data_IF_710896781515
#
_entry.id   IF_710896781515
#
_cell.length_a   1.000
_cell.length_b   1.000
_cell.length_c   1.000
_cell.angle_alpha   90.00
_cell.angle_beta   90.00
_cell.angle_gamma   90.00
#
_symmetry.space_group_name_H-M   'P 1'
#
loop_
_entity.id
_entity.type
_entity.pdbx_description
1 polymer ?
#
# COMPACT_ATOMS: atom_id res chain seq x y z
N UNK A 1 44.75 -3.49 -4.46
CA UNK A 1 42.85 -3.07 -4.78
C UNK A 1 42.53 -3.61 -3.47
N UNK A 2 42.58 -1.95 -2.63
CA UNK A 2 41.69 -1.87 -1.38
C UNK A 2 40.16 -1.86 -1.96
N UNK A 3 39.78 -3.21 -1.44
CA UNK A 3 37.82 -3.52 -1.60
C UNK A 3 37.31 -2.43 -1.12
N UNK A 4 36.20 -1.72 -2.00
CA UNK A 4 34.71 -1.45 -1.30
C UNK A 4 34.37 -0.23 -1.28
N UNK A 5 35.42 1.38 -1.32
CA UNK A 5 35.18 2.46 -0.85
C UNK A 5 34.92 3.19 -1.50
N UNK A 6 33.43 3.53 -2.02
CA UNK A 6 33.62 4.86 -3.19
C UNK A 6 33.82 5.57 -2.50
N UNK A 7 34.57 6.14 -3.55
CA UNK A 7 35.62 7.72 -3.00
C UNK A 7 35.00 8.69 -3.70
N UNK A 8 34.72 10.17 -2.92
CA UNK A 8 34.58 11.11 -3.57
C UNK A 8 34.67 11.93 -4.85
N UNK A 9 35.82 11.15 -5.56
CA UNK A 9 36.28 11.35 -7.30
C UNK A 9 35.41 10.13 -8.33
N UNK A 10 34.91 9.26 -7.59
CA UNK A 10 34.27 8.20 -8.51
C UNK A 10 32.76 9.22 -8.04
N UNK A 11 32.22 9.58 -7.45
CA UNK A 11 31.13 10.22 -7.39
C UNK A 11 30.98 11.31 -8.32
N UNK A 12 32.30 12.39 -8.53
CA UNK A 12 32.82 13.92 -9.78
C UNK A 12 32.60 12.59 -10.82
N UNK A 13 33.11 11.43 -10.79
CA UNK A 13 33.00 11.04 -12.45
C UNK A 13 31.60 10.29 -13.08
N UNK A 14 30.58 10.04 -12.30
CA UNK A 14 29.39 9.57 -12.23
C UNK A 14 28.27 10.47 -12.56
N UNK A 15 28.28 12.04 -12.01
CA UNK A 15 27.08 12.94 -11.87
C UNK A 15 26.30 13.13 -12.50
N UNK A 16 26.68 12.85 -14.00
CA UNK A 16 25.86 12.89 -15.12
C UNK A 16 24.95 11.79 -15.12
N UNK A 17 25.04 10.94 -14.22
CA UNK A 17 24.14 9.57 -14.49
C UNK A 17 23.42 9.91 -13.02
N UNK A 18 23.97 10.06 -12.22
CA UNK A 18 23.13 10.38 -11.06
C UNK A 18 22.28 11.66 -11.04
N UNK A 19 22.47 12.74 -12.21
CA UNK A 19 21.63 13.90 -12.19
C UNK A 19 20.85 13.64 -13.53
N UNK A 20 20.63 13.07 -14.55
CA UNK A 20 20.09 12.16 -14.94
C UNK A 20 18.85 11.44 -14.64
N UNK A 21 19.46 10.41 -13.55
CA UNK A 21 18.15 9.51 -12.85
C UNK A 21 18.01 10.56 -11.60
N UNK A 22 18.23 10.85 -10.89
CA UNK A 22 17.30 12.23 -9.78
C UNK A 22 16.16 13.05 -11.32
N UNK A 23 16.60 13.96 -12.13
CA UNK A 23 15.65 14.42 -12.62
C UNK A 23 14.83 13.61 -13.57
N UNK A 24 15.07 12.19 -13.94
CA UNK A 24 13.74 11.56 -14.20
C UNK A 24 12.79 10.50 -13.16
N UNK A 25 13.52 10.72 -11.89
CA UNK A 25 12.68 9.90 -11.11
C UNK A 25 11.82 11.21 -10.51
N UNK A 26 12.55 12.45 -10.26
CA UNK A 26 11.11 14.14 -10.07
C UNK A 26 10.26 13.89 -11.08
N UNK A 27 10.67 13.86 -12.19
CA UNK A 27 9.60 13.92 -13.80
C UNK A 27 8.36 13.13 -13.72
N UNK A 28 9.34 11.68 -13.41
CA UNK A 28 8.29 10.17 -13.44
C UNK A 28 7.31 10.77 -11.99
N UNK A 29 8.04 10.63 -11.15
CA UNK A 29 7.20 10.54 -10.12
C UNK A 29 6.05 12.01 -10.15
N UNK A 30 6.45 13.12 -10.47
CA UNK A 30 5.46 14.04 -10.86
C UNK A 30 4.26 13.72 -11.50
N UNK A 31 4.72 12.78 -13.27
CA UNK A 31 3.65 12.11 -13.91
C UNK A 31 2.77 11.22 -13.28
N UNK A 32 3.46 10.46 -12.41
CA UNK A 32 2.83 9.19 -11.75
C UNK A 32 1.44 10.19 -10.46
N UNK A 33 2.29 11.18 -9.78
CA UNK A 33 1.07 12.05 -8.99
C UNK A 33 0.06 12.73 -9.90
N UNK A 34 -0.12 12.90 -10.97
CA UNK A 34 -1.16 13.84 -12.14
C UNK A 34 -2.23 12.47 -12.37
N UNK A 35 -1.34 11.83 -12.83
CA UNK A 35 -2.44 10.27 -12.85
C UNK A 35 -3.47 9.61 -12.10
N UNK A 36 -2.04 9.63 -11.18
CA UNK A 36 -3.28 9.46 -9.48
C UNK A 36 -3.70 7.78 -9.59
N UNK A 37 -2.46 6.74 -9.88
CA UNK A 37 -3.35 5.25 -9.94
C UNK A 37 -3.82 5.09 -7.94
N UNK A 38 -3.44 5.66 -7.33
CA UNK A 38 -3.29 5.01 -6.00
C UNK A 38 -4.27 6.43 -5.35
N UNK A 39 -4.85 6.40 -4.26
CA UNK A 39 -5.11 7.23 -3.45
C UNK A 39 -4.41 8.21 -2.26
N UNK A 40 -3.21 7.25 -1.88
CA UNK A 40 -2.32 7.57 -1.30
C UNK A 40 -0.76 8.26 -2.38
N UNK A 41 -1.10 9.57 -2.10
CA UNK A 41 -0.15 10.53 -3.01
C UNK A 41 1.34 10.19 -3.04
N UNK A 42 1.67 9.63 -1.99
CA UNK A 42 3.18 8.93 -1.55
C UNK A 42 3.83 8.20 -2.78
N UNK A 43 2.52 6.97 -2.57
CA UNK A 43 3.17 5.53 -3.38
C UNK A 43 2.84 6.16 -4.67
N UNK A 44 2.24 7.04 -5.60
CA UNK A 44 1.75 7.38 -6.79
C UNK A 44 3.54 8.37 -6.92
N UNK A 45 3.92 8.90 -6.41
CA UNK A 45 5.30 9.79 -6.74
C UNK A 45 6.39 8.66 -6.48
N UNK A 46 6.08 7.94 -5.54
CA UNK A 46 7.48 6.38 -5.46
C UNK A 46 7.38 5.35 -6.55
N UNK A 47 6.29 5.38 -6.88
CA UNK A 47 6.31 4.18 -7.85
C UNK A 47 6.84 5.23 -9.35
N UNK A 48 6.30 6.41 -10.07
CA UNK A 48 7.04 7.01 -10.96
C UNK A 48 8.05 7.03 -10.77
N UNK A 49 8.62 7.39 -9.79
CA UNK A 49 10.11 7.45 -9.70
C UNK A 49 10.73 6.65 -9.56
N UNK A 50 10.66 5.21 -8.97
CA UNK A 50 11.04 4.01 -9.85
C UNK A 50 11.05 3.48 -10.49
N UNK A 51 9.92 3.83 -11.88
CA UNK A 51 10.05 3.87 -12.81
C UNK A 51 10.91 4.64 -13.80
N UNK A 52 11.07 5.87 -13.46
CA UNK A 52 11.88 7.02 -13.91
C UNK A 52 13.16 6.45 -13.78
N UNK A 53 13.64 5.58 -12.50
CA UNK A 53 14.87 5.47 -12.24
C UNK A 53 15.61 4.46 -14.01
N UNK A 54 15.40 4.10 -14.74
CA UNK A 54 15.81 3.18 -15.57
C UNK A 54 16.24 4.29 -16.85
N UNK A 55 14.98 4.70 -17.58
CA UNK A 55 15.07 5.69 -18.96
C UNK A 55 16.19 7.14 -17.78
N UNK A 56 16.14 7.67 -16.69
CA UNK A 56 17.22 8.83 -16.37
C UNK A 56 18.89 7.95 -16.28
N UNK A 57 19.08 6.57 -15.68
CA UNK A 57 20.16 6.09 -15.67
C UNK A 57 20.82 5.61 -17.43
N UNK A 58 19.67 5.29 -18.50
CA UNK A 58 20.23 5.29 -19.83
C UNK A 58 20.49 6.58 -19.98
N UNK A 59 19.72 7.60 -19.96
CA UNK A 59 20.21 9.25 -20.70
C UNK A 59 21.37 9.40 -20.20
N UNK A 60 21.43 9.39 -18.98
CA UNK A 60 23.15 9.53 -17.91
C UNK A 60 24.30 8.91 -18.62
N UNK A 61 24.37 7.51 -18.82
CA UNK A 61 25.13 6.87 -19.39
C UNK A 61 25.43 7.77 -20.35
N UNK A 62 24.49 7.47 -21.52
CA UNK A 62 24.24 8.21 -22.62
C UNK A 62 25.32 9.73 -22.77
N UNK A 63 24.60 10.55 -21.85
CA UNK A 63 25.56 11.85 -21.20
C UNK A 63 27.06 11.75 -20.97
N UNK A 64 27.32 10.64 -19.99
CA UNK A 64 28.56 10.83 -19.61
C UNK A 64 29.29 9.74 -20.47
N UNK A 65 29.27 9.16 -21.70
CA UNK A 65 29.77 8.88 -22.66
C UNK A 65 30.39 9.85 -23.92
N UNK A 66 29.21 10.72 -24.22
CA UNK A 66 29.35 12.06 -24.90
C UNK A 66 30.69 12.74 -24.41
N UNK A 67 30.29 13.14 -23.04
CA UNK A 67 31.01 14.43 -22.69
C UNK A 67 32.12 13.82 -21.66
N UNK A 68 32.57 12.40 -21.57
CA UNK A 68 34.15 12.08 -20.93
C UNK A 68 34.18 11.09 -21.39
N UNK A 69 34.77 10.95 -22.91
CA UNK A 69 35.19 9.24 -23.63
C UNK A 69 36.30 8.91 -23.47
N UNK A 70 37.35 9.59 -22.05
CA UNK A 70 38.61 9.13 -21.77
C UNK A 70 38.96 8.17 -21.21
N UNK A 71 38.14 8.72 -20.24
CA UNK A 71 38.09 7.57 -18.99
C UNK A 71 37.30 6.44 -18.86
N UNK A 72 37.77 5.62 -18.66
CA UNK A 72 36.94 3.93 -18.33
C UNK A 72 36.82 3.78 -16.63
N UNK A 73 37.37 4.16 -15.88
CA UNK A 73 37.23 4.00 -13.98
C UNK A 73 35.95 4.11 -13.52
N UNK A 74 34.46 4.71 -14.71
CA UNK A 74 33.42 5.05 -14.32
C UNK A 74 32.18 3.30 -14.47
N UNK A 75 32.73 2.35 -15.44
CA UNK A 75 31.91 1.85 -16.46
C UNK A 75 31.65 0.59 -15.40
N UNK A 76 32.59 0.23 -14.33
CA UNK A 76 32.14 -0.76 -13.27
C UNK A 76 31.24 0.03 -12.57
N UNK A 77 31.14 1.23 -11.70
CA UNK A 77 30.00 1.85 -11.10
C UNK A 77 29.50 1.80 -11.80
N UNK A 78 28.78 2.55 -12.90
CA UNK A 78 27.77 2.21 -14.03
C UNK A 78 27.02 0.87 -14.28
N UNK A 79 27.89 0.38 -14.61
CA UNK A 79 27.04 -1.24 -14.26
C UNK A 79 26.19 -1.47 -13.15
N UNK A 80 26.75 -1.65 -11.87
CA UNK A 80 26.26 -1.80 -10.82
C UNK A 80 25.19 -0.66 -10.56
N UNK A 81 24.97 0.27 -10.66
CA UNK A 81 24.16 1.48 -10.73
C UNK A 81 23.19 0.81 -11.61
N UNK A 82 23.34 0.40 -13.01
CA UNK A 82 21.88 0.00 -14.24
C UNK A 82 21.48 -1.37 -13.26
N UNK A 83 22.45 -2.38 -12.89
CA UNK A 83 21.38 -3.22 -12.24
C UNK A 83 20.49 -2.94 -11.49
N UNK A 84 20.83 -1.68 -9.95
CA UNK A 84 20.01 -1.14 -9.53
C UNK A 84 18.66 -0.86 -10.12
N UNK A 85 18.99 0.00 -10.83
CA UNK A 85 18.00 0.99 -12.12
C UNK A 85 17.10 -0.30 -12.68
N UNK A 86 17.75 -1.28 -13.44
CA UNK A 86 16.69 -2.22 -13.93
C UNK A 86 15.78 -3.05 -12.37
N UNK A 87 16.04 -3.56 -11.61
CA UNK A 87 15.73 -4.20 -10.21
C UNK A 87 14.83 -3.57 -9.51
N UNK A 88 15.15 -2.11 -9.24
CA UNK A 88 14.05 -1.10 -8.91
C UNK A 88 12.77 -0.64 -9.82
N UNK A 89 13.32 -0.54 -11.16
CA UNK A 89 11.94 -0.14 -12.04
C UNK A 89 11.08 -2.03 -11.99
N UNK A 90 12.20 -2.95 -12.07
CA UNK A 90 11.08 -4.10 -12.19
C UNK A 90 10.39 -4.41 -11.01
N UNK A 91 10.75 -4.10 -9.71
CA UNK A 91 10.33 -4.26 -8.40
C UNK A 91 8.99 -3.57 -8.72
N UNK A 92 8.72 -2.20 -9.20
CA UNK A 92 7.56 -1.24 -9.20
C UNK A 92 6.52 -1.88 -10.27
N UNK A 93 6.95 -2.09 -11.07
CA UNK A 93 6.49 -3.45 -12.30
C UNK A 93 5.72 -4.58 -12.18
N UNK A 94 6.62 -5.24 -11.61
CA UNK A 94 6.52 -6.68 -10.86
C UNK A 94 5.34 -6.99 -9.59
N UNK A 95 5.40 -6.05 -8.57
CA UNK A 95 5.28 -6.05 -7.59
C UNK A 95 4.67 -4.89 -6.75
N UNK A 96 4.87 -4.02 -6.89
CA UNK A 96 4.36 -2.65 -6.28
C UNK A 96 2.56 -1.87 -7.13
N UNK A 97 3.18 -1.91 -8.49
CA UNK A 97 1.66 -1.64 -9.51
C UNK A 97 0.40 -2.96 -9.22
N UNK A 98 1.05 -4.00 -9.57
CA UNK A 98 0.34 -4.84 -9.17
C UNK A 98 -0.61 -5.42 -7.47
N UNK A 99 0.16 -4.87 -6.68
CA UNK A 99 -0.34 -4.44 -5.41
C UNK A 99 -1.27 -3.52 -5.04
N UNK A 100 -0.94 -2.08 -5.96
CA UNK A 100 -1.56 -1.15 -5.35
C UNK A 100 -2.43 -1.15 -6.56
N UNK A 101 -2.97 -2.11 -7.96
CA UNK A 101 -3.70 -2.62 -8.33
C UNK A 101 -5.37 -2.78 -7.59
N UNK A 102 -4.60 -3.84 -7.26
CA UNK A 102 -5.77 -4.90 -5.68
C UNK A 102 -5.94 -3.81 -4.99
N UNK A 103 -5.12 -3.34 -4.29
CA UNK A 103 -5.57 -2.52 -3.06
C UNK A 103 -7.06 -1.75 -3.75
N UNK A 104 -6.45 -0.88 -4.92
CA UNK A 104 -7.66 -0.18 -5.42
C UNK A 104 -9.09 -1.01 -5.55
N UNK A 105 -8.87 -2.22 -6.44
CA UNK A 105 -10.06 -3.08 -6.97
C UNK A 105 -11.10 -3.10 -5.39
N UNK A 106 -10.16 -3.78 -4.33
CA UNK A 106 -10.52 -4.10 -2.90
C UNK A 106 -11.41 -2.90 -2.04
N UNK A 107 -10.75 -1.78 -2.69
CA UNK A 107 -11.21 -0.39 -2.08
C UNK A 107 -12.34 -0.40 -2.95
N UNK A 108 -12.70 -0.19 -4.12
CA UNK A 108 -14.15 -0.22 -5.10
C UNK A 108 -14.82 -1.27 -4.56
N UNK A 109 -14.41 -2.55 -4.53
CA UNK A 109 -15.48 -3.35 -3.63
C UNK A 109 -16.37 -3.08 -2.51
N UNK A 110 -15.52 -2.52 -1.94
CA UNK A 110 -15.96 -1.85 -0.81
C UNK A 110 -17.08 -0.65 -1.07
N UNK A 111 -16.63 0.20 -1.78
CA UNK A 111 -18.08 1.04 -1.74
C UNK A 111 -19.01 0.53 -2.52
N UNK A 112 -18.76 -0.57 -3.00
CA UNK A 112 -20.37 -1.04 -3.79
C UNK A 112 -21.43 -2.04 -2.39
N UNK A 113 -20.59 -2.59 -1.29
CA UNK A 113 -21.26 -2.72 -0.59
C UNK A 113 -22.37 -2.15 -0.16
N UNK A 114 -22.26 -0.99 -0.44
CA UNK A 114 -23.85 -0.29 -0.01
C UNK A 114 -24.37 -0.93 -0.97
N UNK A 115 -24.98 -0.55 -2.35
CA UNK A 115 -25.09 -1.32 -3.56
C UNK A 115 -25.69 -2.86 -3.38
N UNK A 116 -25.06 -3.88 -2.90
CA UNK A 116 -24.69 -5.17 -2.55
C UNK A 116 -26.48 -5.29 -1.57
N UNK A 117 -26.54 -6.72 -1.81
CA UNK A 117 -27.69 -7.23 -0.86
C UNK A 117 -26.93 -7.96 0.16
N UNK A 118 -26.66 -7.45 1.44
CA UNK A 118 -25.90 -8.14 2.37
C UNK A 118 -27.31 -9.10 2.92
N UNK A 119 -26.26 -10.25 3.34
CA UNK A 119 -27.49 -11.40 4.16
C UNK A 119 -26.68 -11.55 5.53
N UNK A 120 -25.44 -11.44 5.91
CA UNK A 120 -25.28 -11.90 7.20
C UNK A 120 -23.52 -11.02 7.66
N UNK A 121 -23.63 -10.27 8.69
CA UNK A 121 -22.23 -9.94 9.34
C UNK A 121 -22.00 -11.00 10.31
N UNK A 122 -20.70 -11.90 10.47
CA UNK A 122 -20.23 -12.83 11.14
C UNK A 122 -19.17 -12.02 11.50
N UNK A 123 -18.86 -11.79 12.79
CA UNK A 123 -17.39 -11.69 13.95
C UNK A 123 -17.25 -12.39 14.89
N UNK A 124 -15.62 -12.21 14.29
CA UNK A 124 -14.52 -12.95 15.22
C UNK A 124 -13.90 -12.76 16.07
N UNK A 125 -13.32 -13.03 17.02
CA UNK A 125 -12.12 -12.61 17.65
C UNK A 125 -11.25 -12.37 16.98
N UNK A 126 -9.94 -12.15 17.02
CA UNK A 126 -8.58 -11.69 15.96
C UNK A 126 -7.62 -12.90 15.69
N UNK A 127 -8.01 -13.99 16.34
CA UNK A 127 -7.90 -15.23 15.18
C UNK A 127 -8.22 -15.84 14.91
N UNK A 128 -9.89 -15.28 14.57
CA UNK A 128 -10.86 -15.66 14.09
C UNK A 128 -11.60 -16.85 13.95
N UNK A 129 -11.22 -17.26 15.27
CA UNK A 129 -11.35 -19.34 15.56
C UNK A 129 -13.04 -18.94 16.44
N UNK A 130 -12.92 -17.92 17.43
CA UNK A 130 -14.58 -18.09 18.15
C UNK A 130 -15.21 -16.88 17.31
N UNK A 131 -16.50 -17.04 16.77
CA UNK A 131 -17.50 -16.40 16.95
C UNK A 131 -18.02 -15.39 18.13
N UNK A 132 -17.80 -14.29 17.70
CA UNK A 132 -18.48 -13.56 18.90
C UNK A 132 -19.57 -12.76 18.51
N UNK A 133 -20.26 -12.07 17.45
CA UNK A 133 -21.29 -12.16 17.26
C UNK A 133 -21.51 -12.37 15.67
N UNK A 134 -23.61 -12.16 15.55
CA UNK A 134 -23.52 -12.48 14.27
C UNK A 134 -25.05 -11.51 13.81
N UNK A 135 -24.98 -10.61 12.41
CA UNK A 135 -25.84 -9.83 12.50
C UNK A 135 -26.32 -10.35 11.36
N UNK A 136 -27.89 -10.25 11.22
CA UNK A 136 -29.01 -9.99 10.24
C UNK A 136 -29.78 -9.20 10.03
N UNK A 137 -30.08 -8.33 10.85
CA UNK A 137 -30.96 -7.42 10.60
C UNK A 137 -30.65 -6.72 9.93
N UNK A 138 -31.62 -6.22 8.64
CA UNK A 138 -30.97 -5.45 7.41
C UNK A 138 -30.47 -3.93 7.65
N UNK A 139 -31.38 -3.14 8.86
CA UNK A 139 -30.74 -1.77 9.68
C UNK A 139 -29.45 -1.45 10.48
N UNK A 140 -29.00 -2.76 10.67
CA UNK A 140 -27.58 -3.20 10.99
C UNK A 140 -26.60 -3.52 9.95
N UNK A 141 -27.27 -4.03 9.24
CA UNK A 141 -26.41 -4.54 7.75
C UNK A 141 -26.55 -3.09 6.76
N UNK A 142 -27.16 -2.26 6.71
CA UNK A 142 -27.29 -1.53 6.09
C UNK A 142 -26.25 0.03 6.82
N UNK A 143 -26.39 -0.14 7.92
CA UNK A 143 -25.59 0.81 8.91
C UNK A 143 -24.08 0.43 8.23
N UNK A 144 -23.79 -0.73 8.57
CA UNK A 144 -22.29 -1.55 8.29
C UNK A 144 -22.01 -0.71 7.16
N UNK A 145 -22.99 -1.41 5.70
CA UNK A 145 -22.87 -0.73 4.38
C UNK A 145 -22.47 0.88 4.37
N UNK A 146 -23.19 1.21 5.20
CA UNK A 146 -22.99 2.82 4.66
C UNK A 146 -21.83 3.40 5.48
N UNK A 147 -21.23 2.73 6.83
CA UNK A 147 -20.44 3.31 7.57
C UNK A 147 -18.84 2.91 6.74
N UNK A 148 -19.09 1.60 5.87
CA UNK A 148 -17.12 1.76 5.24
C UNK A 148 -17.28 2.03 3.51
N UNK A 149 -18.43 2.53 3.36
CA UNK A 149 -18.39 3.27 2.02
C UNK A 149 -17.35 4.49 1.90
N UNK A 150 -17.58 4.90 3.23
CA UNK A 150 -16.42 5.80 3.34
C UNK A 150 -14.47 6.14 3.38
N UNK A 151 -14.81 4.22 3.31
CA UNK A 151 -13.32 3.90 3.47
C UNK A 151 -12.21 4.30 2.19
N UNK A 152 -11.06 5.13 2.62
CA UNK A 152 -10.06 5.28 1.52
C UNK A 152 -8.82 4.26 2.13
N UNK A 153 -8.05 4.49 1.05
CA UNK A 153 -6.65 3.11 1.28
C UNK A 153 -5.84 4.25 2.40
N UNK A 154 -5.28 3.66 3.31
CA UNK A 154 -4.24 3.89 4.03
C UNK A 154 -2.81 3.23 4.20
N UNK A 155 -2.22 3.82 4.60
CA UNK A 155 -0.75 3.26 4.50
C UNK A 155 -0.69 3.23 6.26
N UNK A 156 -0.62 1.90 6.70
CA UNK A 156 -0.26 2.14 8.61
C UNK A 156 0.98 1.71 8.86
N UNK A 157 1.19 2.56 9.74
CA UNK A 157 2.46 2.56 10.43
C UNK A 157 2.12 1.22 11.46
N UNK A 158 2.38 0.17 11.14
CA UNK A 158 2.23 -0.94 12.36
C UNK A 158 1.78 -0.40 13.77
N UNK A 159 0.53 0.15 14.29
CA UNK A 159 0.61 0.71 15.48
C UNK A 159 -0.13 -0.68 16.22
N UNK A 160 0.14 -0.39 17.69
CA UNK A 160 -0.71 -0.84 18.97
C UNK A 160 -2.07 -0.55 18.68
N UNK A 161 -2.71 -1.87 18.37
CA UNK A 161 -4.36 -1.69 18.34
C UNK A 161 -4.71 -1.89 19.83
N UNK A 162 -5.78 -1.22 20.16
CA UNK A 162 -6.16 -1.39 21.84
C UNK A 162 -7.63 -2.32 21.09
N UNK A 163 -7.89 -2.63 20.37
CA UNK A 163 -9.10 -3.80 19.89
C UNK A 163 -9.09 -4.37 18.29
N UNK A 164 -9.24 -6.10 18.48
CA UNK A 164 -9.32 -6.22 16.51
C UNK A 164 -10.01 -7.08 16.93
N UNK A 165 -10.98 -7.17 15.46
CA UNK A 165 -12.33 -7.84 15.20
C UNK A 165 -11.79 -8.68 13.83
N UNK A 166 -11.79 -10.02 13.62
CA UNK A 166 -12.05 -10.78 12.68
C UNK A 166 -13.73 -10.63 11.49
N UNK A 167 -14.05 -10.13 10.57
CA UNK A 167 -15.40 -9.47 9.88
C UNK A 167 -15.41 -10.07 8.78
N UNK A 168 -16.22 -11.21 8.81
CA UNK A 168 -16.83 -11.71 7.43
C UNK A 168 -18.34 -11.32 7.11
N UNK A 169 -18.62 -10.86 5.99
CA UNK A 169 -19.34 -10.21 5.45
C UNK A 169 -19.95 -11.15 4.29
N UNK A 170 -21.08 -11.84 4.66
CA UNK A 170 -21.55 -12.48 3.55
C UNK A 170 -22.63 -11.71 2.65
N UNK A 171 -22.98 -11.40 1.43
CA UNK A 171 -23.55 -10.92 0.50
C UNK A 171 -24.09 -11.37 -0.46
N UNK A 172 -23.60 -11.09 -2.12
CA UNK A 172 -23.79 -11.31 -3.32
C UNK A 172 -22.39 -11.72 -3.45
N UNK A 173 -21.02 -11.29 -2.70
CA UNK A 173 -19.84 -12.15 -2.59
C UNK A 173 -19.86 -12.01 -1.22
N UNK A 174 -18.50 -12.58 -0.84
CA UNK A 174 -17.78 -12.88 0.50
C UNK A 174 -16.55 -12.12 0.61
N UNK A 175 -16.52 -11.36 1.61
CA UNK A 175 -15.84 -10.25 2.05
C UNK A 175 -15.16 -10.64 3.49
N UNK A 176 -13.79 -10.30 3.95
CA UNK A 176 -13.03 -10.79 5.13
C UNK A 176 -12.27 -9.87 5.09
N UNK A 177 -12.31 -9.22 6.50
CA UNK A 177 -12.16 -8.09 6.87
C UNK A 177 -11.47 -8.33 8.36
N UNK A 178 -10.09 -7.96 8.44
CA UNK A 178 -9.68 -7.22 9.98
C UNK A 178 -9.47 -5.88 10.29
N UNK A 179 -10.64 -5.77 11.51
CA UNK A 179 -11.23 -4.49 11.74
C UNK A 179 -10.14 -3.73 13.47
N UNK A 180 -9.73 -2.86 13.83
CA UNK A 180 -8.65 -2.43 14.24
C UNK A 180 -9.64 -0.86 14.97
N UNK A 181 -8.97 -0.96 16.09
CA UNK A 181 -9.50 0.58 16.46
C UNK A 181 -7.62 1.01 16.85
N UNK A 182 -7.72 2.24 16.46
CA UNK A 182 -6.19 2.83 16.86
C UNK A 182 -6.11 4.29 17.95
N UNK A 183 -5.44 3.96 19.03
CA UNK A 183 -5.57 4.71 20.07
C UNK A 183 -4.90 6.26 19.70
N UNK A 184 -4.26 6.21 18.23
CA UNK A 184 -4.04 7.59 17.95
C UNK A 184 -4.80 7.93 16.82
N UNK A 185 -5.90 7.13 16.73
CA UNK A 185 -7.11 7.57 15.44
C UNK A 185 -8.35 7.28 16.24
N UNK A 186 -8.72 7.69 17.13
CA UNK A 186 -9.92 7.22 18.04
C UNK A 186 -11.22 7.28 16.72
N UNK A 187 -11.25 8.13 16.09
CA UNK A 187 -12.42 8.56 15.27
C UNK A 187 -12.11 7.66 14.15
N UNK A 188 -11.70 6.79 14.22
CA UNK A 188 -11.97 5.97 13.10
C UNK A 188 -11.48 4.59 12.77
N UNK A 189 -12.30 3.58 12.34
CA UNK A 189 -11.69 2.02 12.17
C UNK A 189 -10.82 1.93 11.24
N UNK A 190 -9.57 1.28 11.45
CA UNK A 190 -8.64 0.61 10.83
C UNK A 190 -8.89 -0.91 10.01
N UNK A 191 -8.97 -0.61 8.62
CA UNK A 191 -9.38 -2.20 8.40
C UNK A 191 -8.38 -3.16 6.78
N UNK A 192 -7.98 -4.05 7.09
CA UNK A 192 -7.41 -4.91 6.11
C UNK A 192 -7.74 -5.78 5.72
N UNK A 193 -7.58 -6.09 4.19
CA UNK A 193 -8.48 -6.91 4.30
C UNK A 193 -7.39 -8.50 3.65
N UNK A 194 -8.24 -9.05 4.34
CA UNK A 194 -7.45 -10.12 4.69
C UNK A 194 -8.19 -11.95 3.78
N UNK A 195 -7.22 -12.60 3.88
CA UNK A 195 -8.45 -14.32 3.40
C UNK A 195 -7.34 -15.21 4.55
N UNK A 196 -8.32 -15.67 5.16
CA UNK A 196 -7.43 -16.46 6.09
C UNK A 196 -7.76 -18.10 5.45
N UNK A 197 -6.62 -18.75 5.67
CA UNK A 197 -6.84 -20.13 5.02
C UNK A 197 -5.87 -21.04 6.13
N UNK A 198 -7.03 -21.51 6.55
CA UNK A 198 -6.19 -22.53 8.04
C UNK A 198 -5.61 -21.73 8.79
N UNK A 199 -4.25 -21.67 9.82
CA UNK A 199 -3.58 -21.00 10.42
C UNK A 199 -2.93 -20.09 9.86
N UNK A 200 -3.32 -19.54 8.62
CA UNK A 200 -2.50 -18.46 7.52
C UNK A 200 -3.61 -17.03 7.51
N UNK A 201 -3.02 -16.03 7.47
CA UNK A 201 -3.63 -14.78 7.48
C UNK A 201 -2.99 -14.20 5.93
N UNK A 202 -3.71 -14.00 5.07
CA UNK A 202 -2.92 -13.41 3.94
C UNK A 202 -3.58 -11.34 3.66
N UNK A 203 -2.60 -10.52 3.33
CA UNK A 203 -3.23 -9.10 3.58
C UNK A 203 -2.94 -8.72 2.31
N UNK A 204 -4.43 -8.18 2.30
CA UNK A 204 -4.59 -7.74 0.57
C UNK A 204 -4.72 -6.23 0.39
N UNK A 205 -3.99 -5.57 1.35
CA UNK A 205 -4.41 -3.91 1.49
C UNK A 205 -4.78 -3.56 2.78
N UNK A 206 -5.00 -1.94 2.78
CA UNK A 206 -5.46 -1.74 4.01
C UNK A 206 -6.49 -0.58 4.42
N UNK A 207 -7.19 -0.13 4.70
CA UNK A 207 -8.52 0.86 4.59
C UNK A 207 -8.85 1.96 5.87
N UNK A 208 -9.32 2.81 6.11
CA UNK A 208 -9.57 3.44 7.36
C UNK A 208 -10.71 3.78 6.89
N UNK A 209 -11.80 3.57 7.68
CA UNK A 209 -13.28 4.47 7.85
C UNK A 209 -13.31 5.47 8.85
N UNK A 210 -14.02 6.23 8.81
CA UNK A 210 -14.68 7.11 10.23
C UNK A 210 -16.15 7.00 10.12
N UNK A 211 -17.06 6.65 9.38
CA UNK A 211 -18.02 6.00 9.09
C UNK A 211 -18.49 4.52 9.97
N UNK A 212 -17.83 3.43 10.05
CA UNK A 212 -17.58 2.45 10.70
C UNK A 212 -17.23 2.66 12.20
N UNK A 213 -16.91 3.51 12.47
CA UNK A 213 -16.65 3.80 13.94
C UNK A 213 -17.71 3.53 14.99
N UNK A 214 -19.04 4.37 14.57
CA UNK A 214 -20.55 4.11 15.36
C UNK A 214 -20.76 2.58 15.28
N UNK A 215 -20.61 2.09 14.30
CA UNK A 215 -21.30 1.07 14.16
C UNK A 215 -20.10 -0.31 14.93
N UNK A 216 -19.16 -0.06 14.89
CA UNK A 216 -18.49 -0.85 15.85
C UNK A 216 -18.27 -0.49 17.25
N UNK A 217 -18.49 1.03 17.55
CA UNK A 217 -18.71 1.47 19.15
C UNK A 217 -20.41 0.39 19.73
N UNK A 218 -21.44 0.47 18.81
CA UNK A 218 -22.56 0.20 19.33
C UNK A 218 -22.56 -1.10 19.13
N UNK A 219 -21.82 -2.20 18.25
CA UNK A 219 -22.51 -3.19 18.25
C UNK A 219 -21.01 -4.16 18.68
N UNK A 220 -19.51 -3.90 18.79
CA UNK A 220 -18.73 -4.62 19.50
C UNK A 220 -18.02 -4.21 20.47
N UNK A 221 -18.25 -3.33 21.08
CA UNK A 221 -17.63 -2.43 22.01
C UNK A 221 -18.75 -2.87 23.41
N UNK A 222 -19.60 -2.56 23.72
CA UNK A 222 -20.99 -2.87 24.72
C UNK A 222 -20.29 -4.18 25.86
N UNK A 223 -19.65 -4.98 25.30
CA UNK A 223 -19.30 -6.35 25.56
C UNK A 223 -17.75 -6.41 26.57
N UNK A 224 -17.45 -5.55 26.65
CA UNK A 224 -15.71 -5.30 27.18
C UNK A 224 -15.86 -4.93 28.26
N UNK A 225 -15.45 -5.92 29.98
CA UNK A 225 -15.62 -5.36 31.00
C UNK A 225 -14.17 -5.09 31.48
N UNK A 226 -13.24 -4.72 30.55
CA UNK A 226 -12.10 -4.14 30.36
C UNK A 226 -11.82 -2.88 29.96
N UNK A 227 -12.83 -2.40 29.58
CA UNK A 227 -12.91 -0.64 29.07
C UNK A 227 -13.91 -0.03 30.39
#
# INVERSE_FOLDING_TARGET
MKHGQITSTDLKSIWRIIAAVALCQLVGGAVCLAFSPHHFWFMNFWLGGAVGTLPGFVLGVVWQVKSAPSSREWIAVACFLGLLAVALTGAAFGFVLPRMQREMANLKALSQLQDERLKQITVFDESGKKRIAGFTDPKILSAFATGIADAVGYAPNHPRYTASWYVVVDGTTRHEFELHLNPRFPQSVTGYFVEKSGNSTSYHGTFKSKGLRSWVQTHLMQDDPNH
#
